data_IF_157441812405
#
_entry.id   IF_157441812405
#
_cell.length_a   1.000
_cell.length_b   1.000
_cell.length_c   1.000
_cell.angle_alpha   90.00
_cell.angle_beta   90.00
_cell.angle_gamma   90.00
#
_symmetry.space_group_name_H-M   'P 1'
#
loop_
_entity.id
_entity.type
_entity.pdbx_description
1 polymer ?
#
# COMPACT_ATOMS: atom_id res chain seq x y z
N UNK A 1 41.29 3.13 -35.89
CA UNK A 1 40.68 2.17 -35.60
C UNK A 1 40.51 2.38 -33.81
N UNK A 2 39.47 3.47 -33.35
CA UNK A 2 39.68 3.59 -31.89
C UNK A 2 38.74 2.52 -31.17
N UNK A 3 39.39 1.71 -30.17
CA UNK A 3 38.70 0.80 -29.35
C UNK A 3 38.26 1.94 -28.31
N UNK A 4 36.89 2.47 -28.81
CA UNK A 4 36.34 3.05 -27.45
C UNK A 4 36.27 2.08 -26.45
N UNK A 5 36.97 2.12 -25.28
CA UNK A 5 36.71 1.46 -23.94
C UNK A 5 35.00 1.92 -23.52
N UNK A 6 34.58 0.37 -23.78
CA UNK A 6 33.09 1.18 -23.37
C UNK A 6 32.87 0.24 -21.76
N UNK A 7 33.32 1.54 -21.41
CA UNK A 7 33.13 2.05 -19.72
C UNK A 7 32.22 1.74 -19.64
N UNK A 8 31.39 0.59 -18.73
CA UNK A 8 30.12 0.96 -17.68
C UNK A 8 29.83 1.76 -17.46
N UNK A 9 28.95 2.89 -17.70
CA UNK A 9 28.39 4.42 -16.94
C UNK A 9 28.39 4.02 -15.27
N UNK A 10 28.86 4.81 -14.36
CA UNK A 10 28.99 4.74 -13.26
C UNK A 10 27.63 5.17 -12.98
N UNK A 11 26.80 4.10 -12.35
CA UNK A 11 25.60 4.42 -11.46
C UNK A 11 25.83 4.81 -9.78
N UNK A 12 25.09 5.64 -9.89
CA UNK A 12 25.06 6.37 -8.34
C UNK A 12 23.54 6.38 -7.86
N UNK A 13 23.57 5.07 -6.61
CA UNK A 13 22.24 4.80 -6.22
C UNK A 13 21.34 4.05 -7.48
N UNK A 14 21.70 3.70 -8.06
CA UNK A 14 21.28 2.99 -9.64
C UNK A 14 21.16 3.57 -10.76
N UNK A 15 20.55 4.42 -10.85
CA UNK A 15 20.98 5.74 -11.77
C UNK A 15 22.19 6.24 -12.28
N UNK A 16 21.93 6.61 -13.48
CA UNK A 16 23.09 7.03 -14.05
C UNK A 16 23.25 8.96 -14.32
N UNK A 17 24.18 9.27 -14.05
CA UNK A 17 24.12 10.80 -14.70
C UNK A 17 23.25 11.65 -15.38
N UNK A 18 22.87 10.82 -16.47
CA UNK A 18 21.57 11.97 -17.36
C UNK A 18 20.13 11.90 -16.70
N UNK A 19 19.96 10.38 -16.37
CA UNK A 19 18.63 10.27 -15.39
C UNK A 19 18.66 11.00 -13.91
N UNK A 20 19.91 10.95 -13.19
CA UNK A 20 19.82 11.84 -12.23
C UNK A 20 19.03 13.32 -12.45
N UNK A 21 19.98 13.83 -13.83
CA UNK A 21 19.27 15.15 -14.03
C UNK A 21 18.06 14.90 -14.55
N UNK A 22 17.67 14.63 -15.37
CA UNK A 22 15.92 14.38 -15.70
C UNK A 22 15.41 13.75 -14.54
N UNK A 23 15.19 13.41 -13.15
CA UNK A 23 15.14 13.09 -12.21
C UNK A 23 14.24 14.40 -11.95
N UNK A 24 15.86 14.82 -11.42
CA UNK A 24 15.59 16.33 -10.83
C UNK A 24 14.96 17.29 -10.85
N UNK A 25 15.55 17.61 -12.36
CA UNK A 25 14.84 18.69 -13.13
C UNK A 25 12.49 18.95 -13.15
N UNK A 26 12.36 17.47 -13.24
CA UNK A 26 11.42 17.12 -13.51
C UNK A 26 10.42 17.18 -12.17
N UNK A 27 11.29 16.71 -10.89
CA UNK A 27 11.07 17.04 -9.52
C UNK A 27 10.98 17.93 -9.65
N UNK A 28 11.60 18.78 -9.77
CA UNK A 28 11.98 20.76 -9.30
C UNK A 28 10.32 20.92 -10.25
N UNK A 29 10.75 20.95 -11.09
CA UNK A 29 9.42 21.50 -12.23
C UNK A 29 8.20 21.46 -11.38
N UNK A 30 8.03 20.13 -11.41
CA UNK A 30 6.45 20.01 -10.68
C UNK A 30 6.22 20.08 -8.87
N UNK A 31 7.84 20.23 -8.33
CA UNK A 31 7.75 20.82 -6.81
C UNK A 31 7.43 22.64 -7.19
N UNK A 32 8.37 23.24 -7.86
CA UNK A 32 7.71 24.14 -8.31
C UNK A 32 6.38 24.80 -8.30
N UNK A 33 5.74 23.98 -9.00
CA UNK A 33 3.79 24.09 -9.21
C UNK A 33 3.70 24.43 -7.95
N UNK A 34 3.65 22.91 -7.07
CA UNK A 34 3.12 23.07 -6.13
C UNK A 34 3.64 23.92 -4.72
N UNK A 35 4.92 24.63 -5.33
CA UNK A 35 5.12 25.94 -4.17
C UNK A 35 4.35 27.14 -4.79
N UNK A 36 4.23 27.22 -5.84
CA UNK A 36 2.73 28.34 -6.45
C UNK A 36 1.68 28.19 -5.76
N UNK A 37 1.01 26.66 -5.42
CA UNK A 37 0.15 26.56 -4.52
C UNK A 37 0.00 26.68 -2.81
N UNK A 38 1.27 26.56 -2.59
CA UNK A 38 1.59 26.02 -1.35
C UNK A 38 2.83 26.95 -0.28
N UNK A 39 2.63 27.96 -0.96
CA UNK A 39 4.48 28.80 -0.69
C UNK A 39 3.82 29.42 0.96
N UNK A 40 2.69 30.14 0.55
CA UNK A 40 1.61 30.62 1.41
C UNK A 40 1.53 29.83 3.11
N UNK A 41 1.22 28.46 3.00
CA UNK A 41 0.43 27.90 4.22
C UNK A 41 2.01 26.86 4.79
N UNK A 42 2.85 26.65 3.51
CA UNK A 42 4.44 25.60 4.44
C UNK A 42 5.09 25.35 2.80
N UNK A 43 6.49 25.46 2.43
CA UNK A 43 7.64 25.32 2.27
C UNK A 43 7.77 23.55 2.28
N UNK A 44 7.16 23.09 2.77
CA UNK A 44 7.43 21.47 3.29
C UNK A 44 6.41 20.80 2.36
N UNK A 45 5.67 21.05 1.89
CA UNK A 45 4.76 20.48 0.98
C UNK A 45 5.47 20.61 -0.38
N UNK A 46 6.07 21.30 -0.98
CA UNK A 46 6.59 21.40 -2.18
C UNK A 46 7.57 20.22 -1.85
N UNK A 47 8.62 20.44 -1.10
CA UNK A 47 9.22 19.58 -0.89
C UNK A 47 9.26 18.54 -0.65
N UNK A 48 7.70 17.90 -0.44
CA UNK A 48 7.65 16.32 -0.27
C UNK A 48 7.01 16.33 -1.55
N UNK A 49 6.20 17.00 -2.62
CA UNK A 49 6.07 16.61 -3.63
C UNK A 49 7.66 16.45 -4.47
N UNK A 50 8.61 17.12 -3.97
CA UNK A 50 9.82 16.84 -4.83
C UNK A 50 10.10 15.81 -4.68
N UNK A 51 10.10 15.23 -3.32
CA UNK A 51 10.51 14.07 -2.49
C UNK A 51 9.91 12.69 -3.26
N UNK A 52 8.34 12.97 -3.45
CA UNK A 52 7.59 11.89 -3.92
C UNK A 52 7.50 11.73 -5.60
N UNK A 53 7.86 12.52 -6.58
CA UNK A 53 8.07 12.71 -7.39
C UNK A 53 9.52 11.77 -8.11
N UNK A 54 10.28 12.76 -7.37
CA UNK A 54 11.84 11.80 -7.46
C UNK A 54 11.75 10.16 -6.95
N UNK A 55 11.12 10.13 -5.85
CA UNK A 55 11.27 8.72 -5.12
C UNK A 55 10.43 7.96 -6.11
N UNK A 56 9.47 8.20 -7.29
CA UNK A 56 8.59 8.17 -8.08
C UNK A 56 9.56 7.20 -9.77
N UNK A 57 9.96 8.10 -9.94
CA UNK A 57 11.42 8.44 -11.01
C UNK A 57 12.43 7.16 -10.70
N UNK A 58 13.07 7.47 -8.99
CA UNK A 58 13.88 6.41 -9.00
C UNK A 58 13.35 5.16 -9.45
N UNK A 59 12.07 4.66 -8.49
CA UNK A 59 11.65 3.60 -8.63
C UNK A 59 11.42 2.91 -9.95
N UNK A 60 11.24 3.50 -10.94
CA UNK A 60 11.06 3.29 -12.35
C UNK A 60 12.57 2.33 -12.84
N UNK A 61 13.79 2.92 -12.37
CA UNK A 61 15.22 2.65 -12.70
C UNK A 61 15.40 1.38 -12.18
N UNK A 62 15.79 1.62 -10.55
CA UNK A 62 16.22 0.93 -9.69
C UNK A 62 15.36 -0.07 -9.20
N UNK A 63 13.87 -0.38 -9.81
CA UNK A 63 13.11 -1.63 -9.33
C UNK A 63 14.00 -3.01 -10.17
N UNK A 64 15.06 -2.30 -11.41
CA UNK A 64 15.86 -3.61 -12.11
C UNK A 64 16.47 -3.73 -11.10
N UNK A 65 17.03 -3.81 -10.32
CA UNK A 65 18.09 -4.12 -9.17
C UNK A 65 17.64 -4.52 -7.85
N UNK A 66 16.55 -3.91 -7.30
CA UNK A 66 16.13 -4.40 -5.57
C UNK A 66 14.15 -4.19 -5.82
N UNK A 67 14.21 -5.00 -4.67
CA UNK A 67 12.80 -4.94 -4.82
C UNK A 67 11.99 -3.11 -4.05
N UNK A 68 11.23 -2.60 -5.16
CA UNK A 68 10.65 -1.45 -4.74
C UNK A 68 9.79 -1.07 -3.52
N UNK A 69 10.21 -1.82 -2.28
CA UNK A 69 9.01 -1.45 -1.06
C UNK A 69 9.64 -0.60 -0.35
N UNK A 70 10.46 0.08 -0.11
CA UNK A 70 11.22 1.20 0.29
C UNK A 70 10.61 2.35 -0.51
N UNK A 71 10.86 2.14 -1.45
CA UNK A 71 10.06 3.34 -2.73
C UNK A 71 8.63 3.38 -2.47
N UNK A 72 7.70 2.35 -2.42
CA UNK A 72 6.67 2.11 -1.66
C UNK A 72 5.93 2.95 -0.69
N UNK A 73 6.76 2.55 0.19
CA UNK A 73 6.58 3.12 1.91
C UNK A 73 6.77 4.48 2.29
N UNK A 74 7.79 5.17 1.16
CA UNK A 74 8.27 6.72 1.43
C UNK A 74 7.01 7.38 0.74
N UNK A 75 6.23 6.70 -0.68
CA UNK A 75 5.36 7.29 -1.36
C UNK A 75 3.91 7.16 -0.54
N UNK A 76 3.36 6.19 -0.15
CA UNK A 76 2.28 6.13 1.06
C UNK A 76 2.66 6.73 2.09
N UNK A 77 4.24 6.89 2.69
CA UNK A 77 4.24 8.63 3.90
C UNK A 77 3.91 9.47 3.17
N UNK A 78 4.59 9.80 2.18
CA UNK A 78 4.18 11.07 1.45
C UNK A 78 2.55 11.29 1.12
N UNK A 79 1.91 10.31 0.96
CA UNK A 79 0.57 10.39 0.23
C UNK A 79 -0.10 10.71 1.65
N UNK A 80 0.17 9.89 3.17
CA UNK A 80 -0.99 9.99 4.29
C UNK A 80 -0.17 10.92 4.86
N UNK A 81 1.01 11.94 5.33
CA UNK A 81 1.21 12.42 5.87
C UNK A 81 1.24 13.86 5.39
N UNK A 82 0.92 13.85 4.39
CA UNK A 82 1.72 15.24 3.91
C UNK A 82 0.77 15.93 2.89
N UNK A 83 0.15 15.22 1.44
CA UNK A 83 -0.07 15.41 0.58
C UNK A 83 -1.71 15.28 0.68
N UNK A 84 -2.15 14.46 1.03
CA UNK A 84 -3.77 13.57 1.92
C UNK A 84 -4.15 15.34 3.06
N UNK A 85 -3.12 15.06 3.36
CA UNK A 85 -3.09 16.34 4.76
C UNK A 85 -3.42 17.61 3.64
N UNK A 86 -2.44 17.74 3.13
CA UNK A 86 -2.49 19.30 2.10
C UNK A 86 -4.05 19.67 1.72
N UNK A 87 -4.28 18.18 0.80
CA UNK A 87 -5.68 17.66 -0.08
C UNK A 87 -7.33 18.21 1.46
N UNK A 88 -6.89 17.74 2.58
CA UNK A 88 -7.72 18.00 3.61
C UNK A 88 -7.96 19.29 4.07
N UNK A 89 -7.01 19.87 3.68
CA UNK A 89 -6.92 21.78 3.94
C UNK A 89 -7.89 22.08 3.37
N UNK A 90 -8.11 21.96 1.97
CA UNK A 90 -8.99 22.52 0.85
C UNK A 90 -10.12 21.60 0.92
N UNK A 91 -10.59 20.61 1.01
CA UNK A 91 -11.60 19.73 1.42
C UNK A 91 -11.95 19.71 2.85
N UNK A 92 -11.87 20.18 4.10
CA UNK A 92 -12.04 19.82 5.22
C UNK A 92 -13.62 18.63 5.54
N UNK A 93 -13.02 17.66 6.52
CA UNK A 93 -13.66 16.59 6.67
C UNK A 93 -14.82 17.61 7.58
N UNK A 94 -16.09 16.41 7.12
CA UNK A 94 -17.36 16.76 8.16
C UNK A 94 -17.26 16.92 9.72
N UNK A 95 -16.39 16.05 9.66
CA UNK A 95 -16.25 15.53 11.34
C UNK A 95 -15.08 16.48 11.84
N UNK A 96 -15.29 17.23 12.39
CA UNK A 96 -14.06 18.27 13.70
C UNK A 96 -12.65 17.86 13.72
N UNK A 97 -13.01 16.38 14.63
CA UNK A 97 -12.41 15.15 15.26
C UNK A 97 -11.21 15.44 14.07
N UNK A 98 -11.18 15.27 12.96
CA UNK A 98 -10.47 14.95 11.99
C UNK A 98 -9.56 15.99 11.27
N UNK A 99 -10.45 16.76 11.66
CA UNK A 99 -9.42 18.31 11.57
C UNK A 99 -8.07 18.52 12.20
N UNK A 100 -7.15 19.22 11.02
CA UNK A 100 -5.81 19.83 11.49
C UNK A 100 -5.78 21.12 12.20
N UNK A 101 -6.97 22.02 11.10
CA UNK A 101 -7.50 22.94 11.32
C UNK A 101 -6.19 24.22 11.26
N UNK A 102 -6.25 25.15 12.31
CA UNK A 102 -5.01 26.46 12.56
C UNK A 102 -3.93 25.89 12.54
N UNK A 103 -3.57 24.38 13.18
CA UNK A 103 -2.55 23.60 13.54
C UNK A 103 -1.97 23.17 12.14
N UNK A 104 -1.98 23.44 11.41
CA UNK A 104 -2.18 22.87 9.86
C UNK A 104 -0.37 22.85 9.56
N UNK A 105 0.28 23.88 9.38
CA UNK A 105 1.72 24.49 8.97
C UNK A 105 2.56 24.03 10.12
N UNK A 106 2.62 23.91 11.52
CA UNK A 106 3.10 23.57 12.72
C UNK A 106 3.33 21.60 12.56
N UNK A 107 1.89 20.79 12.34
CA UNK A 107 1.68 19.52 12.13
C UNK A 107 2.86 19.27 10.56
N UNK A 108 2.94 20.43 9.82
CA UNK A 108 3.54 19.89 8.52
C UNK A 108 5.27 20.12 8.99
N UNK A 109 5.44 20.70 9.68
CA UNK A 109 6.81 21.01 10.73
C UNK A 109 7.34 19.71 11.09
N UNK A 110 6.76 18.56 11.40
CA UNK A 110 6.91 17.28 11.87
C UNK A 110 6.90 16.67 10.77
N UNK A 111 5.03 16.68 10.51
CA UNK A 111 5.22 15.60 9.25
C UNK A 111 5.80 14.96 8.18
N UNK A 112 6.14 16.06 7.69
CA UNK A 112 7.01 16.31 6.25
C UNK A 112 8.39 16.27 6.61
N UNK A 113 9.16 16.53 7.81
CA UNK A 113 10.78 16.19 8.18
C UNK A 113 10.45 14.54 8.19
N UNK A 114 9.57 13.89 9.44
CA UNK A 114 9.81 12.48 9.47
C UNK A 114 9.61 11.98 8.14
N UNK A 115 8.64 12.11 6.98
CA UNK A 115 9.20 10.96 5.61
C UNK A 115 10.59 11.37 5.16
N UNK A 116 10.92 12.85 5.32
CA UNK A 116 12.44 12.96 5.11
C UNK A 116 13.33 12.32 5.90
N UNK A 117 13.30 11.91 6.46
CA UNK A 117 14.14 11.21 7.60
C UNK A 117 13.98 9.43 7.05
N UNK A 118 12.89 9.51 6.81
CA UNK A 118 12.28 7.65 6.13
C UNK A 118 12.86 7.80 5.04
N UNK A 119 13.28 8.74 4.51
CA UNK A 119 13.66 8.73 3.09
C UNK A 119 15.05 9.09 2.91
N UNK A 120 15.69 9.67 4.15
CA UNK A 120 16.95 9.36 3.62
C UNK A 120 17.95 7.85 4.33
N UNK A 121 17.45 7.45 5.44
CA UNK A 121 17.66 6.26 6.20
C UNK A 121 17.87 5.25 5.18
N UNK A 122 16.77 5.47 4.45
CA UNK A 122 16.93 4.61 2.96
C UNK A 122 17.98 4.74 2.28
N UNK A 123 18.42 6.04 1.61
CA UNK A 123 19.79 6.23 0.85
C UNK A 123 20.72 5.82 1.50
N UNK A 124 20.80 5.91 2.87
CA UNK A 124 22.34 5.73 3.73
C UNK A 124 22.61 4.47 3.56
N UNK A 125 21.41 3.68 3.30
CA UNK A 125 21.44 1.57 3.00
C UNK A 125 21.79 1.62 1.81
N UNK A 126 21.17 2.52 0.83
CA UNK A 126 21.57 2.59 -0.58
C UNK A 126 22.82 2.31 -1.40
N UNK A 127 23.38 3.49 -0.75
CA UNK A 127 24.89 4.15 -1.04
C UNK A 127 25.94 2.55 -1.18
N UNK A 128 26.29 2.14 -0.08
CA UNK A 128 26.79 0.75 -0.17
C UNK A 128 26.77 -0.23 -0.44
N UNK A 129 25.33 -0.55 -1.67
CA UNK A 129 24.78 -1.30 -2.29
C UNK A 129 25.07 -1.30 -3.98
N UNK A 130 26.46 -2.35 -4.42
CA UNK A 130 26.69 -2.27 -5.80
C UNK A 130 24.95 -2.63 -6.42
N UNK A 131 24.44 -2.10 -7.64
CA UNK A 131 24.20 -2.31 -8.65
C UNK A 131 24.31 -3.49 -9.30
N UNK A 132 24.05 -4.38 -8.59
CA UNK A 132 24.18 -6.18 -9.54
C UNK A 132 23.14 -6.62 -9.84
N UNK A 133 22.92 -6.81 -11.31
CA UNK A 133 21.99 -7.38 -12.45
C UNK A 133 22.69 -8.95 -11.86
N UNK A 134 21.87 -10.14 -10.94
CA UNK A 134 22.16 -11.26 -11.32
C UNK A 134 20.78 -11.72 -12.74
N UNK A 135 21.21 -12.42 -13.40
CA UNK A 135 20.67 -12.15 -14.52
C UNK A 135 19.30 -13.39 -13.88
N UNK A 136 17.98 -13.31 -14.44
CA UNK A 136 16.99 -13.70 -14.25
C UNK A 136 17.16 -15.80 -14.35
N UNK A 137 18.04 -15.86 -13.37
CA UNK A 137 18.07 -17.49 -13.42
C UNK A 137 16.70 -17.90 -13.56
N UNK A 138 16.33 -18.79 -14.82
CA UNK A 138 14.92 -19.71 -14.79
C UNK A 138 15.36 -20.92 -13.95
N UNK A 139 15.46 -20.81 -12.37
CA UNK A 139 15.52 -21.88 -11.81
C UNK A 139 14.48 -22.92 -12.30
N UNK A 140 14.24 -23.93 -12.61
CA UNK A 140 13.29 -24.94 -12.94
C UNK A 140 13.74 -26.60 -12.15
N UNK A 141 14.17 -25.96 -11.16
CA UNK A 141 14.32 -27.28 -9.93
C UNK A 141 13.04 -28.40 -9.49
N UNK A 142 12.66 -28.95 -10.25
CA UNK A 142 11.30 -29.72 -9.97
C UNK A 142 11.01 -29.70 -8.62
N UNK A 143 11.86 -29.76 -7.87
CA UNK A 143 11.45 -30.14 -5.86
C UNK A 143 11.15 -28.63 -5.52
N UNK A 144 12.26 -27.50 -5.85
CA UNK A 144 11.41 -26.12 -5.29
C UNK A 144 10.07 -26.17 -5.89
N UNK A 145 9.72 -26.43 -7.70
CA UNK A 145 8.45 -26.19 -7.32
C UNK A 145 7.54 -27.12 -6.68
N UNK A 146 7.67 -27.94 -6.33
CA UNK A 146 7.04 -29.35 -5.61
C UNK A 146 7.05 -28.71 -4.29
N UNK A 147 8.02 -28.18 -3.40
CA UNK A 147 7.93 -27.51 -2.18
C UNK A 147 7.37 -26.32 -2.34
N UNK A 148 7.12 -25.57 -3.43
CA UNK A 148 5.99 -24.13 -3.30
C UNK A 148 4.56 -24.67 -3.37
N UNK A 149 4.39 -25.54 -3.97
CA UNK A 149 3.18 -26.46 -4.20
C UNK A 149 2.67 -27.00 -2.68
N UNK A 150 3.40 -27.80 -2.64
CA UNK A 150 3.14 -28.27 -0.85
C UNK A 150 2.77 -27.10 0.08
N UNK A 151 3.52 -25.92 0.17
CA UNK A 151 3.48 -24.88 1.10
C UNK A 151 2.05 -24.27 0.05
N UNK A 152 1.54 -24.12 -0.84
CA UNK A 152 0.26 -24.02 -1.17
C UNK A 152 -0.86 -24.80 -0.28
N UNK A 153 -0.51 -25.91 -0.81
CA UNK A 153 -1.72 -26.94 -0.36
C UNK A 153 -2.13 -26.55 0.80
N UNK A 154 -0.54 -26.60 1.88
CA UNK A 154 -0.69 -26.50 3.25
C UNK A 154 -1.30 -25.55 3.83
N UNK A 155 -1.08 -24.21 3.02
CA UNK A 155 -1.62 -22.63 3.39
C UNK A 155 -2.75 -22.83 3.21
N UNK A 156 -3.46 -23.62 2.24
CA UNK A 156 -5.41 -23.53 1.85
C UNK A 156 -5.98 -24.69 2.65
N UNK A 157 -5.45 -25.67 3.09
CA UNK A 157 -5.61 -26.47 4.49
C UNK A 157 -5.85 -25.79 5.35
N UNK A 158 -5.17 -25.16 5.86
CA UNK A 158 -4.81 -23.60 7.56
C UNK A 158 -6.01 -23.08 7.22
N UNK A 159 -6.15 -22.73 5.66
CA UNK A 159 -7.44 -21.22 5.64
C UNK A 159 -8.42 -21.99 6.15
N UNK A 160 -8.84 -23.34 5.69
CA UNK A 160 -10.24 -24.16 5.62
C UNK A 160 -10.35 -24.31 7.55
N UNK A 161 -9.01 -25.04 8.48
CA UNK A 161 -8.74 -25.56 9.23
C UNK A 161 -8.88 -24.29 10.06
N UNK A 162 -8.44 -22.84 9.83
CA UNK A 162 -8.50 -22.05 10.93
C UNK A 162 -9.83 -21.06 10.94
N UNK A 163 -10.83 -21.58 9.87
CA UNK A 163 -12.37 -21.13 10.20
C UNK A 163 -13.51 -21.97 10.49
N UNK A 164 -12.58 -23.31 10.83
CA UNK A 164 -13.55 -24.22 11.75
C UNK A 164 -12.71 -24.60 13.54
N UNK A 165 -11.60 -23.43 13.70
CA UNK A 165 -11.60 -23.57 15.15
C UNK A 165 -11.36 -22.08 15.28
N UNK A 166 -12.44 -21.49 14.83
CA UNK A 166 -12.67 -20.06 15.66
C UNK A 166 -12.98 -19.90 16.61
N UNK A 167 -13.38 -21.37 17.61
CA UNK A 167 -13.39 -21.50 19.27
C UNK A 167 -12.13 -21.39 20.10
N UNK A 168 -11.01 -21.70 19.27
CA UNK A 168 -9.84 -21.30 20.52
C UNK A 168 -9.42 -20.16 19.86
N UNK A 169 -9.24 -19.06 20.24
CA UNK A 169 -8.62 -17.96 19.85
C UNK A 169 -6.59 -18.07 19.44
N UNK A 170 -5.87 -18.61 20.37
CA UNK A 170 -4.76 -18.75 20.35
C UNK A 170 -4.20 -19.58 19.37
N UNK A 171 -5.26 -20.76 18.61
CA UNK A 171 -5.08 -21.90 17.52
C UNK A 171 -5.26 -21.14 16.33
N UNK A 172 -6.06 -20.13 16.32
CA UNK A 172 -6.68 -19.16 15.23
C UNK A 172 -5.20 -18.39 14.77
N UNK A 173 -4.52 -17.56 15.56
CA UNK A 173 -3.16 -17.13 15.19
C UNK A 173 -2.76 -17.71 14.30
N UNK A 174 -2.31 -19.20 14.52
CA UNK A 174 -1.42 -20.08 13.92
C UNK A 174 -1.86 -20.14 12.87
N UNK A 175 -3.13 -21.22 12.78
CA UNK A 175 -3.84 -20.71 11.62
C UNK A 175 -3.92 -19.60 10.50
N UNK A 176 -3.69 -18.11 10.63
CA UNK A 176 -3.44 -17.46 9.64
C UNK A 176 -2.64 -16.94 9.60
N UNK A 177 -1.31 -17.56 10.55
CA UNK A 177 0.07 -17.17 9.97
C UNK A 177 0.47 -18.16 8.83
N UNK A 178 -0.30 -19.70 8.99
CA UNK A 178 -0.22 -20.28 8.23
C UNK A 178 -0.64 -20.16 6.22
N UNK A 179 -2.09 -19.94 7.09
CA UNK A 179 -2.62 -19.38 5.77
C UNK A 179 -1.86 -18.35 4.91
N UNK A 180 -1.40 -17.35 5.77
CA UNK A 180 -0.80 -16.56 4.97
C UNK A 180 0.45 -16.99 3.79
N UNK A 181 0.63 -18.52 4.25
CA UNK A 181 2.35 -18.78 3.34
C UNK A 181 1.78 -19.13 1.80
N UNK A 182 0.63 -19.32 1.72
CA UNK A 182 -0.14 -19.11 0.23
C UNK A 182 0.72 -17.80 -1.23
N UNK A 183 0.40 -16.86 -0.19
CA UNK A 183 1.05 -15.14 -1.32
C UNK A 183 2.64 -15.82 -1.28
N UNK A 184 3.69 -15.97 -0.42
CA UNK A 184 4.53 -16.96 -0.51
C UNK A 184 4.90 -17.53 -1.10
N UNK A 185 4.08 -18.75 -1.31
CA UNK A 185 4.36 -19.75 -2.40
C UNK A 185 4.14 -19.44 -3.40
N UNK A 186 3.60 -18.47 -3.98
CA UNK A 186 2.99 -18.17 -5.33
C UNK A 186 4.16 -16.95 -5.94
N UNK A 187 3.95 -16.15 -4.76
CA UNK A 187 5.24 -15.27 -5.50
C UNK A 187 6.90 -15.36 -5.04
N UNK A 188 7.25 -16.59 -4.51
CA UNK A 188 8.12 -16.77 -4.75
C UNK A 188 8.36 -17.52 -5.95
N UNK A 189 7.27 -18.49 -6.65
CA UNK A 189 6.74 -19.25 -7.85
C UNK A 189 6.79 -17.75 -9.23
N UNK A 190 6.08 -16.95 -8.80
CA UNK A 190 6.60 -15.65 -9.72
C UNK A 190 7.43 -15.51 -10.16
N UNK A 191 8.54 -14.41 -9.20
CA UNK A 191 9.95 -14.57 -8.87
C UNK A 191 10.74 -15.73 -9.99
N UNK A 192 10.76 -16.77 -9.67
CA UNK A 192 11.54 -17.98 -10.48
C UNK A 192 10.84 -17.65 -11.79
N UNK A 193 9.75 -17.44 -11.95
CA UNK A 193 8.59 -17.69 -13.74
C UNK A 193 8.56 -18.67 -13.57
N UNK A 194 7.93 -19.73 -12.94
CA UNK A 194 7.84 -21.18 -12.79
C UNK A 194 6.26 -21.18 -13.79
N UNK A 195 6.49 -22.38 -14.01
CA UNK A 195 5.30 -22.80 -15.11
C UNK A 195 3.66 -22.56 -13.98
N UNK A 196 3.10 -21.84 -14.31
CA UNK A 196 1.54 -21.85 -13.83
C UNK A 196 1.66 -20.98 -12.61
N UNK A 197 2.92 -20.07 -12.74
CA UNK A 197 2.12 -18.89 -11.68
C UNK A 197 1.41 -17.70 -12.15
N UNK A 198 0.96 -17.53 -12.92
CA UNK A 198 -0.47 -16.38 -13.41
C UNK A 198 -1.79 -17.04 -12.80
N UNK A 199 -2.37 -18.21 -13.66
CA UNK A 199 -3.73 -18.86 -12.91
C UNK A 199 -3.01 -19.29 -11.31
N UNK A 200 -2.06 -19.73 -10.64
CA UNK A 200 -2.16 -19.53 -9.00
C UNK A 200 -2.63 -18.43 -8.53
N UNK A 201 -1.50 -17.29 -9.05
CA UNK A 201 -1.57 -15.66 -8.73
C UNK A 201 -3.31 -15.40 -8.77
N UNK A 202 -4.01 -15.19 -10.08
CA UNK A 202 -5.42 -15.06 -10.26
C UNK A 202 -6.37 -15.83 -9.68
N UNK A 203 -6.08 -17.03 -8.82
CA UNK A 203 -7.26 -18.19 -7.56
C UNK A 203 -6.48 -17.57 -6.47
N UNK A 204 -5.63 -17.32 -6.31
CA UNK A 204 -5.58 -16.62 -4.70
C UNK A 204 -5.75 -14.97 -4.62
N UNK A 205 -5.24 -14.07 -5.46
CA UNK A 205 -6.13 -12.73 -5.34
C UNK A 205 -7.11 -12.83 -5.76
N UNK A 206 -7.74 -13.56 -6.44
CA UNK A 206 -9.87 -14.15 -6.73
C UNK A 206 -9.73 -14.07 -5.44
N UNK A 207 -9.54 -15.39 -4.85
CA UNK A 207 -10.29 -15.76 -3.33
C UNK A 207 -10.36 -14.69 -2.08
N UNK A 208 -8.83 -13.68 -2.43
CA UNK A 208 -8.83 -12.77 -1.81
C UNK A 208 -10.23 -11.85 -1.77
N UNK A 209 -10.44 -11.63 -2.84
CA UNK A 209 -11.47 -10.35 -3.37
C UNK A 209 -12.76 -11.38 -2.76
N UNK A 210 -12.96 -12.03 -2.83
CA UNK A 210 -14.09 -12.90 -2.26
C UNK A 210 -14.00 -12.65 -1.13
N UNK A 211 -12.65 -13.00 -0.05
CA UNK A 211 -12.89 -12.58 1.39
C UNK A 211 -13.10 -11.56 1.51
N UNK A 212 -12.14 -10.70 0.98
CA UNK A 212 -12.27 -9.03 1.22
C UNK A 212 -13.79 -8.56 1.04
N UNK A 213 -14.19 -9.03 0.17
CA UNK A 213 -16.35 -8.54 0.13
C UNK A 213 -16.84 -9.29 0.88
N UNK A 214 -16.69 -10.00 1.10
CA UNK A 214 -17.47 -10.97 2.43
C UNK A 214 -17.69 -10.76 3.40
N UNK A 215 -16.41 -9.51 3.81
CA UNK A 215 -16.16 -9.12 5.33
C UNK A 215 -15.81 -7.53 5.17
N UNK A 216 -16.42 -7.12 3.83
CA UNK A 216 -16.29 -5.66 3.65
C UNK A 216 -14.76 -4.52 4.41
N UNK A 217 -13.78 -5.33 4.52
CA UNK A 217 -12.30 -5.16 4.36
C UNK A 217 -11.47 -5.72 3.88
N UNK A 218 -10.84 -4.65 2.82
CA UNK A 218 -10.25 -4.42 1.43
C UNK A 218 -8.35 -4.51 2.20
N UNK A 219 -8.43 -4.40 3.21
CA UNK A 219 -6.93 -3.66 3.58
C UNK A 219 -5.82 -4.89 3.29
N UNK A 220 -5.82 -6.43 3.19
CA UNK A 220 -5.28 -7.53 2.68
C UNK A 220 -5.10 -7.23 1.58
N UNK A 221 -6.15 -7.39 0.56
CA UNK A 221 -6.15 -7.30 -0.51
C UNK A 221 -5.49 -6.28 -1.22
N UNK A 222 -5.68 -4.86 -0.94
CA UNK A 222 -4.58 -3.90 -1.10
C UNK A 222 -3.34 -4.20 -0.59
N UNK A 223 -2.81 -4.69 0.54
CA UNK A 223 -1.37 -5.48 0.84
C UNK A 223 -1.01 -6.11 -0.06
N UNK A 224 -1.85 -7.82 -0.32
CA UNK A 224 -1.26 -8.66 -1.13
C UNK A 224 -0.90 -7.87 -2.97
N UNK A 225 -2.19 -7.15 -3.19
CA UNK A 225 -2.01 -6.13 -4.51
C UNK A 225 -0.63 -5.67 -4.92
N UNK A 226 -0.57 -4.94 -3.64
CA UNK A 226 0.82 -4.13 -3.16
C UNK A 226 2.28 -4.87 -3.67
N UNK A 227 2.45 -6.29 -2.65
CA UNK A 227 3.14 -6.90 -3.09
C UNK A 227 3.45 -7.33 -4.28
N UNK A 228 2.15 -8.08 -4.98
CA UNK A 228 1.81 -8.61 -6.05
C UNK A 228 3.02 -7.14 -7.31
N UNK A 229 2.54 -5.84 -7.24
CA UNK A 229 2.76 -4.60 -8.37
C UNK A 229 4.65 -4.61 -8.16
N UNK A 230 4.87 -4.95 -6.30
CA UNK A 230 6.37 -4.90 -6.36
C UNK A 230 7.26 -6.26 -7.06
N UNK A 231 6.74 -6.97 -6.91
CA UNK A 231 7.47 -8.37 -7.92
C UNK A 231 7.11 -8.23 -8.98
N UNK A 232 6.24 -8.11 -9.19
CA UNK A 232 5.63 -7.65 -11.00
C UNK A 232 6.71 -6.67 -11.70
N UNK A 233 7.11 -5.49 -11.09
CA UNK A 233 8.09 -4.20 -11.57
C UNK A 233 9.59 -4.86 -11.02
N UNK A 234 9.96 -5.91 -10.18
CA UNK A 234 10.90 -6.21 -9.96
C UNK A 234 11.42 -7.81 -11.02
N UNK A 235 10.89 -7.90 -10.92
CA UNK A 235 10.76 -9.87 -11.86
C UNK A 235 10.39 -9.16 -13.29
N UNK A 236 9.56 -8.33 -13.56
CA UNK A 236 9.13 -8.45 -15.17
C UNK A 236 10.10 -7.03 -15.50
N UNK A 237 10.25 -6.49 -15.43
CA UNK A 237 11.36 -5.35 -15.49
C UNK A 237 10.19 -4.51 -16.13
N UNK A 238 9.12 -4.08 -16.61
CA UNK A 238 8.19 -3.10 -17.10
C UNK A 238 8.53 -1.62 -17.69
N UNK A 239 8.05 -1.21 -18.88
CA UNK A 239 7.91 -0.26 -19.12
C UNK A 239 8.41 1.14 -18.03
N UNK A 240 9.01 2.20 -17.89
CA UNK A 240 8.64 3.14 -16.96
C UNK A 240 7.25 3.71 -17.42
N UNK A 241 6.71 3.47 -18.81
CA UNK A 241 5.48 3.95 -19.08
C UNK A 241 4.40 3.20 -18.30
N UNK A 242 4.87 1.71 -18.23
CA UNK A 242 3.87 1.03 -17.79
C UNK A 242 3.83 0.65 -15.89
N UNK A 243 4.49 1.38 -15.04
CA UNK A 243 5.11 1.90 -13.76
C UNK A 243 3.93 3.08 -13.72
N UNK A 244 4.21 4.08 -14.68
CA UNK A 244 3.46 5.40 -14.48
C UNK A 244 1.80 5.00 -14.54
N UNK A 245 1.09 4.32 -15.78
CA UNK A 245 0.37 3.75 -16.00
C UNK A 245 -0.60 3.08 -14.99
N UNK A 246 0.48 2.21 -13.72
CA UNK A 246 0.24 1.54 -12.68
C UNK A 246 -0.35 2.74 -11.55
N UNK A 247 0.78 3.45 -11.47
CA UNK A 247 0.58 4.29 -10.56
C UNK A 247 -0.60 5.20 -10.38
N UNK A 248 -1.25 5.80 -12.32
CA UNK A 248 -2.17 6.71 -12.06
C UNK A 248 -3.32 5.54 -12.25
N UNK A 249 -3.71 4.31 -12.89
CA UNK A 249 -4.43 3.62 -12.12
C UNK A 249 -4.85 3.12 -10.82
N UNK A 250 -3.45 3.27 -9.87
CA UNK A 250 -3.89 2.76 -8.73
C UNK A 250 -4.34 4.59 -8.11
N UNK A 251 -4.33 5.64 -8.58
CA UNK A 251 -4.75 6.72 -8.18
C UNK A 251 -5.90 6.85 -8.68
N UNK A 252 -6.65 5.88 -9.45
CA UNK A 252 -8.29 6.37 -9.78
C UNK A 252 -8.51 5.26 -8.99
N UNK A 253 -8.24 4.16 -8.91
CA UNK A 253 -9.15 2.76 -8.07
C UNK A 253 -8.79 2.81 -6.53
N UNK A 254 -8.34 3.57 -6.36
CA UNK A 254 -8.57 3.78 -5.08
C UNK A 254 -9.37 4.31 -4.12
N UNK A 255 -9.71 5.68 -4.85
CA UNK A 255 -10.80 6.00 -4.16
C UNK A 255 -12.13 5.35 -4.10
N UNK A 256 -12.12 4.62 -5.74
CA UNK A 256 -13.36 4.12 -6.29
C UNK A 256 -13.49 2.67 -5.11
N UNK A 257 -12.22 1.63 -4.58
CA UNK A 257 -12.14 0.75 -3.75
C UNK A 257 -12.76 1.18 -2.12
N UNK A 258 -12.48 2.62 -1.73
CA UNK A 258 -13.28 3.07 -0.71
C UNK A 258 -14.61 3.46 -0.79
N UNK A 259 -15.07 3.72 -1.66
CA UNK A 259 -16.59 4.38 -2.16
C UNK A 259 -17.58 2.61 -2.09
N UNK A 260 -16.42 1.95 -3.15
CA UNK A 260 -17.85 0.44 -3.43
C UNK A 260 -17.57 -0.17 -1.86
N UNK A 261 -16.54 -0.32 -1.03
CA UNK A 261 -16.79 -0.60 0.11
C UNK A 261 -17.62 0.06 1.33
N UNK A 262 -17.96 1.21 0.59
CA UNK A 262 -18.79 2.05 2.12
C UNK A 262 -20.01 1.58 1.37
N UNK A 263 -20.57 1.06 0.50
CA UNK A 263 -21.71 1.16 -0.08
C UNK A 263 -21.89 -0.14 -0.11
N UNK A 264 -21.42 -1.09 0.11
CA UNK A 264 -21.13 -2.70 0.68
C UNK A 264 -21.29 -2.74 2.14
N UNK A 265 -20.46 -1.78 2.42
CA UNK A 265 -20.97 -1.84 4.34
C UNK A 265 -22.19 -1.22 4.76
N UNK A 266 -23.05 -0.34 4.02
CA UNK A 266 -24.17 0.00 4.28
C UNK A 266 -24.98 -0.66 4.09
N UNK A 267 -25.07 -1.77 2.61
CA UNK A 267 -26.04 -2.64 2.67
C UNK A 267 -26.07 -3.62 3.39
N UNK A 268 -24.73 -4.18 3.70
CA UNK A 268 -24.45 -5.16 5.02
C UNK A 268 -25.32 -4.87 6.14
N UNK A 269 -25.54 -3.49 6.79
CA UNK A 269 -26.09 -3.42 8.03
C UNK A 269 -27.54 -3.16 7.80
N UNK A 270 -27.83 -2.61 6.37
CA UNK A 270 -29.23 -2.73 6.21
C UNK A 270 -29.97 -3.72 6.27
N UNK A 271 -29.75 -5.41 6.21
CA UNK A 271 -30.18 -6.40 6.17
C UNK A 271 -30.92 -6.61 7.19
N UNK A 272 -32.22 -6.71 7.36
CA UNK A 272 -33.00 -7.06 8.72
C UNK A 272 -32.73 -8.53 8.95
N UNK A 273 -32.01 -9.20 9.78
CA UNK A 273 -32.35 -10.69 10.05
C UNK A 273 -34.13 -11.50 9.96
N UNK A 274 -34.56 -10.28 10.26
CA UNK A 274 -36.12 -10.79 10.24
C UNK A 274 -36.98 -11.26 9.07
N UNK A 275 -36.56 -10.03 8.05
CA UNK A 275 -38.13 -9.91 6.66
C UNK A 275 -37.40 -10.65 5.69
N UNK A 276 -35.92 -11.00 5.32
CA UNK A 276 -35.37 -11.15 3.69
C UNK A 276 -35.03 -12.86 3.81
N UNK A 277 -35.52 -13.71 5.19
CA UNK A 277 -34.58 -15.20 4.29
C UNK A 277 -35.11 -15.76 3.26
N UNK A 278 -36.13 -15.41 2.48
CA UNK A 278 -36.55 -15.91 0.77
C UNK A 278 -36.01 -15.26 -0.17
N UNK A 279 -35.50 -14.07 -0.23
CA UNK A 279 -34.92 -13.88 -1.37
C UNK A 279 -33.73 -13.34 -1.65
N UNK A 280 -32.70 -13.57 -0.54
CA UNK A 280 -31.54 -13.21 -0.40
C UNK A 280 -30.34 -14.33 -0.08
N UNK A 281 -31.00 -15.32 -0.08
CA UNK A 281 -29.55 -16.81 -0.29
C UNK A 281 -28.49 -16.18 -0.79
N UNK A 282 -28.60 -16.14 -2.05
CA UNK A 282 -27.16 -15.89 -2.86
C UNK A 282 -26.68 -14.89 -2.75
N UNK A 283 -27.55 -13.26 -2.16
CA UNK A 283 -26.62 -12.14 -2.09
C UNK A 283 -25.61 -12.18 -0.74
N UNK A 284 -25.73 -12.88 -0.09
CA UNK A 284 -25.56 -13.65 1.62
C UNK A 284 -24.44 -14.02 1.60
N UNK A 285 -24.41 -14.89 0.72
CA UNK A 285 -22.89 -15.44 0.56
C UNK A 285 -21.43 -14.83 -0.04
N UNK A 286 -20.92 -15.18 0.25
CA UNK A 286 -19.72 -14.46 -0.11
C UNK A 286 -19.53 -14.02 -1.93
N UNK A 287 -19.31 -15.06 -2.21
CA UNK A 287 -19.91 -14.76 -3.74
C UNK A 287 -20.84 -13.99 -4.16
N UNK A 288 -21.91 -14.15 -3.43
CA UNK A 288 -22.99 -12.89 -4.19
C UNK A 288 -22.59 -11.45 -3.38
N UNK A 289 -21.71 -10.88 -1.86
CA UNK A 289 -21.38 -10.38 -1.73
C UNK A 289 -20.50 -9.66 -2.92
N UNK A 290 -19.20 -10.77 -3.47
CA UNK A 290 -18.36 -9.97 -3.87
C UNK A 290 -18.86 -9.65 -5.61
N UNK A 291 -19.82 -9.95 -6.18
CA UNK A 291 -20.71 -9.78 -7.68
C UNK A 291 -21.38 -8.44 -6.83
N UNK A 292 -21.75 -8.41 -6.11
CA UNK A 292 -22.76 -7.08 -5.59
C UNK A 292 -21.71 -5.85 -5.59
N UNK A 293 -20.31 -6.12 -4.90
CA UNK A 293 -19.14 -5.34 -4.77
C UNK A 293 -18.50 -4.92 -6.04
N UNK A 294 -18.33 -5.95 -6.92
CA UNK A 294 -18.22 -5.58 -8.34
C UNK A 294 -18.87 -4.15 -8.70
N UNK A 295 -20.52 -4.05 -8.74
CA UNK A 295 -21.05 -3.83 -9.27
C UNK A 295 -21.14 -2.22 -8.96
N UNK A 296 -20.99 -2.14 -7.47
CA UNK A 296 -20.40 -0.49 -6.74
C UNK A 296 -19.10 -0.47 -7.19
N UNK A 297 -17.92 -1.06 -7.45
CA UNK A 297 -16.64 -0.87 -7.62
C UNK A 297 -16.71 -0.47 -9.96
N UNK A 298 -17.71 -1.04 -10.46
CA UNK A 298 -17.22 -0.75 -12.02
C UNK A 298 -18.31 1.26 -12.03
N UNK A 299 -19.60 1.33 -11.10
CA UNK A 299 -19.98 2.38 -10.98
C UNK A 299 -18.96 3.52 -10.34
N UNK A 300 -18.72 3.33 -9.58
CA UNK A 300 -17.38 4.33 -8.90
C UNK A 300 -16.17 4.60 -9.44
N UNK A 301 -15.60 3.31 -10.29
CA UNK A 301 -14.64 3.88 -11.24
C UNK A 301 -14.92 4.85 -12.62
N UNK A 302 -16.03 4.91 -12.83
CA UNK A 302 -17.08 5.28 -13.93
C UNK A 302 -16.96 7.09 -13.67
N UNK A 303 -17.34 6.57 -12.34
CA UNK A 303 -17.24 8.44 -11.43
C UNK A 303 -16.69 9.01 -11.44
N UNK A 304 -15.49 8.31 -10.89
CA UNK A 304 -14.05 8.69 -10.74
C UNK A 304 -13.20 9.00 -12.33
N UNK A 305 -13.62 8.38 -12.96
CA UNK A 305 -13.06 8.50 -14.62
C UNK A 305 -13.45 9.75 -15.11
N UNK A 306 -14.58 9.85 -15.04
CA UNK A 306 -15.72 11.43 -15.45
C UNK A 306 -15.47 12.54 -14.69
N UNK A 307 -14.99 12.41 -13.38
CA UNK A 307 -14.50 13.61 -12.77
C UNK A 307 -16.25 14.08 -12.25
N UNK A 308 -17.05 13.29 -11.83
CA UNK A 308 -18.27 13.51 -11.48
C UNK A 308 -18.33 13.42 -9.92
N UNK A 309 -17.59 13.83 -8.94
CA UNK A 309 -16.91 13.80 -7.94
C UNK A 309 -17.42 14.77 -7.07
N UNK A 310 -18.07 14.18 -6.04
CA UNK A 310 -18.97 15.12 -4.93
C UNK A 310 -18.17 15.32 -4.01
N UNK A 311 -17.99 16.98 -3.84
CA UNK A 311 -17.11 17.88 -2.78
C UNK A 311 -17.07 16.72 -1.58
N UNK A 312 -17.91 16.49 -1.19
CA UNK A 312 -18.16 15.56 0.01
C UNK A 312 -17.76 14.22 0.48
N UNK A 313 -17.47 13.50 -1.19
CA UNK A 313 -16.80 12.94 -1.32
C UNK A 313 -15.22 13.08 -1.26
N UNK A 314 -14.59 14.05 -2.45
CA UNK A 314 -13.36 14.31 -2.00
C UNK A 314 -12.97 14.59 -0.52
N UNK A 315 -13.84 15.24 0.33
CA UNK A 315 -13.43 15.61 1.77
C UNK A 315 -13.04 14.31 2.65
N UNK A 316 -14.02 13.39 2.43
CA UNK A 316 -13.99 12.14 2.79
C UNK A 316 -13.30 10.93 2.72
N UNK A 317 -12.40 11.19 1.22
CA UNK A 317 -11.31 10.67 0.68
C UNK A 317 -10.41 11.24 1.20
N UNK A 318 -9.99 12.13 1.09
CA UNK A 318 -8.78 13.19 1.72
C UNK A 318 -8.55 12.77 3.34
N UNK A 319 -9.74 12.68 3.81
CA UNK A 319 -9.59 12.48 5.29
C UNK A 319 -9.70 11.10 5.77
N UNK A 320 -8.98 10.00 4.61
CA UNK A 320 -9.25 8.88 5.08
C UNK A 320 -7.86 8.41 5.05
N UNK A 321 -7.19 8.99 4.02
CA UNK A 321 -5.94 8.77 3.37
C UNK A 321 -5.12 9.69 3.83
N UNK A 322 -5.61 10.72 4.97
CA UNK A 322 -5.28 11.90 5.63
C UNK A 322 -4.48 10.85 7.08
N UNK A 323 -3.80 10.34 7.69
CA UNK A 323 -3.05 9.88 8.67
C UNK A 323 -2.86 10.97 9.58
N UNK A 324 -2.72 12.34 9.25
CA UNK A 324 -1.77 13.42 9.77
C UNK A 324 -2.56 13.75 10.85
N UNK A 325 -3.75 13.47 10.94
CA UNK A 325 -4.50 14.04 11.87
C UNK A 325 -4.94 13.54 13.25
N UNK A 326 -3.94 12.16 13.21
CA UNK A 326 -3.87 11.35 14.35
C UNK A 326 -2.55 11.78 14.71
N UNK A 327 -1.25 12.08 13.92
CA UNK A 327 -0.51 12.28 14.36
C UNK A 327 -0.69 13.84 15.22
N UNK A 328 -1.49 14.90 14.69
CA UNK A 328 -1.94 16.11 15.07
C UNK A 328 -2.57 16.29 16.76
N UNK A 329 -3.50 14.57 16.70
CA UNK A 329 -4.31 14.78 18.09
C UNK A 329 -2.84 13.81 18.68
N UNK A 330 -2.14 13.53 18.49
CA UNK A 330 -0.70 13.13 19.66
C UNK A 330 -0.50 14.22 20.09
N UNK A 331 0.37 14.90 18.89
CA UNK A 331 0.75 16.31 19.36
C UNK A 331 0.13 17.11 20.62
N UNK A 332 -1.42 17.41 20.32
CA UNK A 332 -1.99 18.14 21.18
C UNK A 332 -2.76 17.36 22.42
N UNK A 333 -2.99 16.10 22.68
CA UNK A 333 -3.08 15.20 23.85
C UNK A 333 -2.07 14.81 24.47
N UNK A 334 -0.79 14.55 24.10
CA UNK A 334 0.17 13.69 24.70
C UNK A 334 0.61 14.20 25.63
N UNK A 335 1.06 15.61 25.57
CA UNK A 335 1.73 16.36 25.82
C UNK A 335 1.12 16.78 27.64
N UNK A 336 -0.64 16.66 27.37
CA UNK A 336 -0.98 16.66 28.65
C UNK A 336 -1.89 15.59 29.45
N UNK A 337 -1.48 14.25 28.70
CA UNK A 337 -2.51 13.36 29.29
C UNK A 337 -1.24 12.09 28.68
N UNK A 338 -0.65 11.64 29.79
CA UNK A 338 0.25 10.80 29.59
C UNK A 338 -0.33 9.39 30.81
N UNK A 339 -1.08 8.19 30.56
CA UNK A 339 -1.18 7.03 31.06
C UNK A 339 -0.33 6.27 31.18
N UNK A 340 0.51 6.24 29.88
CA UNK A 340 1.98 5.29 29.09
C UNK A 340 3.48 6.59 29.39
N UNK A 341 3.57 7.27 30.10
CA UNK A 341 4.77 7.88 29.95
C UNK A 341 5.95 7.35 30.61
N UNK A 342 6.93 7.47 29.83
CA UNK A 342 8.25 6.21 30.14
C UNK A 342 8.14 4.97 29.85
N UNK A 343 7.84 4.53 28.61
CA UNK A 343 8.17 3.50 28.57
C UNK A 343 7.15 2.31 28.46
N UNK A 344 6.34 2.44 29.39
CA UNK A 344 5.16 1.36 29.88
C UNK A 344 4.75 0.48 28.59
N UNK A 345 4.86 1.01 27.52
CA UNK A 345 4.21 0.17 26.12
C UNK A 345 5.13 -0.54 25.50
N UNK A 346 6.37 -0.24 25.65
CA UNK A 346 7.45 -0.77 25.08
C UNK A 346 8.14 -1.95 26.22
N UNK A 347 7.89 -1.87 27.42
CA UNK A 347 7.59 -2.82 28.34
C UNK A 347 6.74 -3.88 28.47
N UNK A 348 5.90 -3.42 28.50
CA UNK A 348 4.38 -4.40 28.24
C UNK A 348 4.83 -5.19 27.07
N UNK A 349 4.88 -4.38 25.64
CA UNK A 349 5.03 -5.28 24.38
C UNK A 349 6.05 -6.56 24.63
N UNK A 350 7.70 -5.85 25.21
CA UNK A 350 8.03 -6.78 25.07
C UNK A 350 7.70 -7.96 26.28
N UNK A 351 7.26 -7.94 27.13
CA UNK A 351 6.43 -8.64 28.15
C UNK A 351 5.47 -9.53 27.50
N UNK A 352 4.77 -8.89 26.93
CA UNK A 352 3.41 -9.71 25.78
C UNK A 352 4.10 -9.64 24.64
N UNK A 353 5.15 -10.06 24.46
CA UNK A 353 5.89 -10.34 23.11
C UNK A 353 6.63 -12.27 23.53
N UNK A 354 7.41 -12.12 24.83
CA UNK A 354 7.96 -12.97 25.64
C UNK A 354 6.72 -14.41 26.10
N UNK A 355 5.74 -14.07 26.83
CA UNK A 355 4.36 -14.45 27.23
C UNK A 355 3.40 -14.52 26.58
N UNK A 356 3.22 -15.80 26.08
CA UNK A 356 1.71 -16.46 25.51
C UNK A 356 0.58 -15.37 26.20
N UNK A 357 -0.33 -14.72 25.27
CA UNK A 357 -1.43 -14.02 25.82
C UNK A 357 -2.58 -15.03 26.21
N UNK A 358 -2.59 -15.47 27.55
CA UNK A 358 -3.89 -16.71 28.04
C UNK A 358 -4.46 -15.26 28.05
N UNK A 359 -5.60 -15.16 27.48
CA UNK A 359 -6.72 -14.44 28.07
C UNK A 359 -7.88 -15.21 27.32
#
# INVERSE_FOLDING_TARGET
MQTLINTAPTRFLFLEGWEWRRAILISGAIAAVAAAYSYDISPWISATVFLAVLTGFHMTTASRFMLPLPHIAILLAALQYVLAAWLSYYCPPTNPAYDIGTGFPRYLSYGAPAVFALALGWLVVLVKLQPKRAPPEIYRNPRLLLELDVLLGISIVATALGSLMERVESLTFIFVLLANLRYLSVFARMLIKGPGWPWRLALILGAEVVFAAGTGMLHTLLLWSMWTFAIWIYRFTPSARAIVAALVAAVILLPALQESKWELRQDMRSVDPRTDMNETGFRELPIGRATQWMSYLAKDLVQTVTLNIDQDFIADIAVRYNQGWIINRIMLWVPAMTPYAGGATIKEALIGSALPRLV
#
